data_IF_665613906536
#
_entry.id   IF_665613906536
#
_cell.length_a   1.000
_cell.length_b   1.000
_cell.length_c   1.000
_cell.angle_alpha   90.00
_cell.angle_beta   90.00
_cell.angle_gamma   90.00
#
_symmetry.space_group_name_H-M   'P 1'
#
loop_
_entity.id
_entity.type
_entity.pdbx_description
1 polymer ?
#
# COMPACT_ATOMS: atom_id res chain seq x y z
N UNK A 1 -13.25 -23.61 18.18
CA UNK A 1 -13.89 -22.59 17.48
C UNK A 1 -14.28 -23.21 16.18
N UNK A 2 -15.26 -23.14 15.14
CA UNK A 2 -15.42 -23.26 14.26
C UNK A 2 -14.30 -22.71 13.06
N UNK A 3 -13.76 -23.35 12.32
CA UNK A 3 -12.67 -22.75 11.71
C UNK A 3 -13.05 -21.42 10.90
N UNK A 4 -14.19 -21.59 10.76
CA UNK A 4 -14.81 -20.31 9.51
C UNK A 4 -15.07 -19.04 10.68
N UNK A 5 -15.38 -19.08 11.84
CA UNK A 5 -15.38 -18.08 13.21
C UNK A 5 -13.53 -17.47 13.29
N UNK A 6 -13.36 -18.33 13.50
CA UNK A 6 -11.92 -18.25 13.43
C UNK A 6 -10.84 -17.18 12.20
N UNK A 7 -11.19 -17.06 10.85
CA UNK A 7 -11.10 -16.55 9.65
C UNK A 7 -11.60 -15.16 10.05
N UNK A 8 -12.65 -15.16 10.57
CA UNK A 8 -13.59 -13.94 10.49
C UNK A 8 -13.20 -13.11 11.54
N UNK A 9 -12.44 -13.48 12.87
CA UNK A 9 -11.76 -13.10 14.03
C UNK A 9 -10.69 -12.56 13.30
N UNK A 10 -9.67 -13.27 12.33
CA UNK A 10 -8.55 -13.15 12.19
C UNK A 10 -8.43 -11.96 11.05
N UNK A 11 -9.71 -11.99 10.31
CA UNK A 11 -9.35 -10.94 9.50
C UNK A 11 -9.95 -9.49 9.99
N UNK A 12 -10.84 -9.34 11.18
CA UNK A 12 -11.19 -8.16 11.67
C UNK A 12 -10.40 -7.79 12.51
N UNK A 13 -9.70 -8.32 13.41
CA UNK A 13 -8.28 -8.13 14.12
C UNK A 13 -7.32 -7.48 13.77
N UNK A 14 -7.05 -7.82 11.98
CA UNK A 14 -5.69 -7.54 10.76
C UNK A 14 -6.09 -6.05 10.42
N UNK A 15 -7.16 -5.83 10.59
CA UNK A 15 -8.09 -4.62 9.66
C UNK A 15 -8.24 -3.78 10.72
N UNK A 16 -8.40 -4.40 12.29
CA UNK A 16 -8.43 -3.38 13.19
C UNK A 16 -6.96 -2.97 13.93
N UNK A 17 -5.79 -3.49 13.42
CA UNK A 17 -4.59 -3.23 13.94
C UNK A 17 -4.02 -2.27 12.59
N UNK A 18 -4.33 -2.96 11.36
CA UNK A 18 -3.98 -1.69 10.24
C UNK A 18 -4.87 -0.09 10.39
N UNK A 19 -5.52 0.08 10.90
CA UNK A 19 -6.04 1.38 11.30
C UNK A 19 -5.41 1.62 12.61
N UNK A 20 -5.34 0.97 13.67
CA UNK A 20 -4.60 1.73 14.92
C UNK A 20 -3.35 2.26 14.34
N UNK A 21 -2.60 1.52 13.84
CA UNK A 21 -1.22 1.80 13.66
C UNK A 21 -1.59 3.10 12.44
N UNK A 22 -2.52 3.45 11.41
CA UNK A 22 -2.58 4.79 10.79
C UNK A 22 -2.57 5.78 11.60
N UNK A 23 -4.02 5.35 12.65
CA UNK A 23 -4.20 6.43 13.57
C UNK A 23 -2.74 7.42 14.16
N UNK A 24 -1.79 6.38 14.84
CA UNK A 24 -1.05 6.49 15.28
C UNK A 24 0.12 7.22 14.37
N UNK A 25 0.02 6.77 13.11
CA UNK A 25 0.84 7.42 12.44
C UNK A 25 0.37 8.72 11.82
N UNK A 26 -0.50 9.07 11.67
CA UNK A 26 -1.58 10.03 11.42
C UNK A 26 -1.14 11.50 11.92
N UNK A 27 -0.28 11.26 13.32
CA UNK A 27 -0.01 12.64 14.48
C UNK A 27 1.10 12.73 13.53
N UNK A 28 0.90 14.06 12.88
CA UNK A 28 1.92 14.91 12.29
C UNK A 28 2.12 14.83 10.87
N UNK A 29 1.32 13.62 10.50
CA UNK A 29 0.91 13.50 8.92
C UNK A 29 1.13 14.73 7.87
N UNK A 30 0.78 14.77 7.04
CA UNK A 30 0.57 15.75 5.88
C UNK A 30 -0.65 15.67 5.63
N UNK A 31 -1.74 16.62 6.19
CA UNK A 31 -3.10 16.95 5.77
C UNK A 31 -3.47 17.00 4.30
N UNK A 32 -3.80 16.42 3.70
CA UNK A 32 -4.75 16.86 2.49
C UNK A 32 -6.21 17.09 2.45
N UNK A 33 -6.73 17.97 1.99
CA UNK A 33 -8.18 18.45 2.51
C UNK A 33 -8.59 18.64 4.20
N UNK A 34 -9.68 17.55 4.44
CA UNK A 34 -9.72 17.26 5.64
C UNK A 34 -8.90 15.90 5.94
N UNK A 35 -8.22 15.20 5.47
CA UNK A 35 -7.65 13.53 5.86
C UNK A 35 -6.61 13.74 5.37
N UNK A 36 -5.61 13.23 6.81
CA UNK A 36 -4.28 12.72 6.86
C UNK A 36 -3.75 11.81 5.50
N UNK A 37 -2.93 12.17 4.66
CA UNK A 37 -2.49 11.28 3.27
C UNK A 37 -2.01 9.45 3.40
N UNK A 38 -1.63 9.65 4.63
CA UNK A 38 -1.46 7.76 5.33
C UNK A 38 -2.61 7.27 5.49
N UNK A 39 -3.91 8.06 5.86
CA UNK A 39 -5.10 7.49 5.68
C UNK A 39 -5.41 6.77 4.15
N UNK A 40 -5.12 7.92 2.99
CA UNK A 40 -5.77 7.84 1.61
C UNK A 40 -4.30 6.63 0.85
N UNK A 41 -3.46 6.61 1.63
CA UNK A 41 -2.22 5.42 1.04
C UNK A 41 -2.59 4.10 1.62
N UNK A 42 -3.12 4.19 2.89
CA UNK A 42 -3.60 2.57 3.62
C UNK A 42 -4.91 1.94 2.62
N UNK A 43 -5.75 3.25 3.12
CA UNK A 43 -7.39 2.79 2.04
C UNK A 43 -6.84 2.46 0.22
N UNK A 44 -5.96 2.96 0.11
CA UNK A 44 -5.87 2.87 -1.61
C UNK A 44 -4.89 1.26 -1.40
N UNK A 45 -4.01 0.88 -0.67
CA UNK A 45 -3.54 -0.23 -0.38
C UNK A 45 -4.57 -1.34 0.04
N UNK A 46 -5.46 -1.27 0.68
CA UNK A 46 -6.80 -2.43 0.97
C UNK A 46 -7.08 -2.25 -0.48
N UNK A 47 -7.90 -1.74 -0.35
CA UNK A 47 -8.48 -1.34 -2.08
C UNK A 47 -8.16 -2.39 -3.19
N UNK A 48 -6.68 -1.95 -3.15
CA UNK A 48 -5.68 -2.71 -4.45
C UNK A 48 -5.55 -4.23 -3.79
N UNK A 49 -5.26 -4.24 -2.86
CA UNK A 49 -5.20 -5.73 -2.24
C UNK A 49 -6.19 -6.57 -2.27
N UNK A 50 -7.88 -6.33 -1.94
CA UNK A 50 -8.96 -6.37 -2.00
C UNK A 50 -9.23 -6.73 -3.62
N UNK A 51 -9.14 -6.24 -4.38
CA UNK A 51 -9.21 -6.12 -6.03
C UNK A 51 -8.68 -7.17 -6.86
N UNK A 52 -7.55 -7.58 -6.25
CA UNK A 52 -6.14 -8.76 -6.35
C UNK A 52 -6.79 -9.46 -6.12
N UNK A 53 -7.21 -9.70 -4.83
CA UNK A 53 -7.32 -11.10 -4.57
C UNK A 53 -8.69 -11.71 -5.22
N UNK A 54 -9.58 -10.70 -5.98
CA UNK A 54 -10.70 -11.84 -6.52
C UNK A 54 -9.56 -12.51 -7.54
N UNK A 55 -9.39 -11.98 -8.67
CA UNK A 55 -8.86 -12.32 -10.27
C UNK A 55 -7.77 -13.55 -9.16
N UNK A 56 -7.31 -13.46 -8.66
CA UNK A 56 -6.04 -14.36 -7.55
C UNK A 56 -6.38 -15.50 -6.97
N UNK A 57 -7.66 -15.69 -7.06
CA UNK A 57 -8.54 -16.59 -6.48
C UNK A 57 -9.08 -17.17 -7.53
N UNK A 58 -9.65 -16.51 -8.53
CA UNK A 58 -10.18 -17.43 -10.05
C UNK A 58 -8.88 -17.78 -10.54
N UNK A 59 -8.27 -16.96 -10.99
CA UNK A 59 -7.16 -17.96 -11.71
C UNK A 59 -6.23 -18.86 -11.20
N UNK A 60 -5.83 -18.81 -9.65
CA UNK A 60 -5.46 -19.53 -9.13
C UNK A 60 -3.63 -19.63 -8.69
N UNK A 61 -3.27 -18.24 -9.35
CA UNK A 61 -1.55 -18.39 -9.83
C UNK A 61 -1.43 -17.56 -9.34
N UNK A 62 -0.67 -18.28 -8.45
CA UNK A 62 0.96 -17.26 -7.24
C UNK A 62 1.17 -16.23 -7.79
N UNK A 63 1.82 -16.38 -9.07
CA UNK A 63 2.28 -15.54 -10.12
C UNK A 63 1.59 -14.02 -9.73
N UNK A 64 0.55 -14.07 -9.91
CA UNK A 64 -0.41 -12.61 -10.00
C UNK A 64 -0.64 -12.09 -8.63
N UNK A 65 -0.56 -12.51 -7.70
CA UNK A 65 -0.89 -12.06 -6.18
C UNK A 65 0.72 -11.45 -6.47
N UNK A 66 1.40 -12.12 -6.23
CA UNK A 66 3.11 -11.47 -6.22
C UNK A 66 3.47 -10.12 -6.82
N UNK A 67 3.40 -10.21 -8.42
CA UNK A 67 3.42 -8.94 -9.29
C UNK A 67 2.39 -7.71 -8.52
N UNK A 68 1.14 -8.17 -8.53
CA UNK A 68 0.11 -7.11 -7.58
C UNK A 68 1.07 -6.67 -6.53
N UNK A 69 1.27 -7.36 -5.55
CA UNK A 69 2.06 -6.41 -4.40
C UNK A 69 3.27 -5.53 -4.75
N UNK A 70 3.87 -5.45 -5.81
CA UNK A 70 5.19 -4.85 -6.32
C UNK A 70 4.12 -3.32 -6.92
N UNK A 71 2.97 -3.84 -7.67
CA UNK A 71 2.34 -2.46 -8.07
C UNK A 71 1.91 -1.41 -7.55
N UNK A 72 1.09 -1.83 -6.22
CA UNK A 72 0.34 -1.53 -4.77
C UNK A 72 1.50 -0.40 -4.22
N UNK A 73 3.01 -1.12 -3.84
CA UNK A 73 4.08 -0.47 -3.85
C UNK A 73 4.26 0.77 -4.48
N UNK A 74 4.27 0.67 -5.94
CA UNK A 74 4.51 1.57 -7.31
C UNK A 74 3.47 2.54 -6.91
N UNK A 75 1.91 2.15 -7.00
CA UNK A 75 0.96 3.25 -6.38
C UNK A 75 0.81 3.80 -5.51
N UNK A 76 1.07 3.20 -4.64
CA UNK A 76 1.55 3.74 -2.87
C UNK A 76 2.31 4.80 -2.70
N UNK A 77 3.42 5.10 -3.24
CA UNK A 77 4.50 5.80 -3.72
C UNK A 77 4.27 7.12 -4.68
N UNK A 78 3.90 6.92 -5.45
CA UNK A 78 3.66 7.59 -6.15
C UNK A 78 2.42 8.30 -5.83
N UNK A 79 1.24 8.11 -5.01
CA UNK A 79 0.11 9.18 -4.49
C UNK A 79 0.65 9.66 -3.30
N UNK A 80 1.72 9.24 -2.35
CA UNK A 80 2.16 9.87 -1.43
C UNK A 80 3.51 11.02 -1.46
N UNK A 81 4.19 10.79 -2.66
CA UNK A 81 4.99 11.51 -3.54
C UNK A 81 4.01 13.15 -4.33
N UNK A 82 3.25 12.38 -4.84
CA UNK A 82 2.12 13.50 -5.50
C UNK A 82 1.53 14.51 -4.48
N UNK A 83 1.06 13.88 -3.51
CA UNK A 83 0.25 14.48 -2.49
C UNK A 83 1.76 15.50 -1.82
N UNK A 84 2.54 15.10 -1.47
CA UNK A 84 3.82 15.85 -0.61
C UNK A 84 4.11 16.90 -1.37
N UNK A 85 4.44 17.08 -3.03
CA UNK A 85 4.68 17.91 -4.19
C UNK A 85 4.04 19.25 -4.05
N UNK A 86 2.36 18.41 -4.11
CA UNK A 86 1.62 19.75 -4.10
C UNK A 86 1.22 20.80 -2.88
N UNK A 87 1.15 19.90 -1.66
CA UNK A 87 1.67 20.55 -0.45
C UNK A 87 2.75 21.34 0.20
N UNK A 88 3.92 20.92 -0.24
CA UNK A 88 5.17 21.31 0.44
C UNK A 88 5.87 22.35 -0.80
N UNK A 89 5.40 22.76 -1.89
CA UNK A 89 5.66 23.34 -2.88
C UNK A 89 7.45 22.63 -3.54
N UNK A 90 7.78 23.51 -4.28
CA UNK A 90 8.85 23.31 -5.27
C UNK A 90 10.18 23.29 -4.47
N UNK A 91 10.38 22.74 -3.41
CA UNK A 91 11.41 22.65 -2.24
C UNK A 91 11.46 20.91 -2.92
N UNK A 92 11.41 20.40 -3.20
CA UNK A 92 11.51 19.16 -3.41
C UNK A 92 12.78 18.66 -2.42
N UNK A 93 12.01 17.79 -1.10
CA UNK A 93 13.07 17.71 -0.20
C UNK A 93 13.91 16.26 -0.93
N UNK A 94 15.06 16.07 -1.95
CA UNK A 94 15.36 15.29 -2.31
C UNK A 94 16.04 14.13 -1.70
N UNK A 95 15.40 14.38 -0.40
CA UNK A 95 15.78 12.45 0.36
C UNK A 95 14.45 11.93 -0.05
N UNK A 96 13.07 12.79 0.24
CA UNK A 96 11.78 11.51 -0.50
C UNK A 96 12.23 11.86 -1.32
N UNK A 97 12.33 12.46 -2.54
CA UNK A 97 12.56 11.52 -3.88
C UNK A 97 13.32 10.72 -3.99
N UNK A 98 14.59 10.65 -3.53
CA UNK A 98 15.47 9.47 -3.21
C UNK A 98 15.13 8.16 -2.82
N UNK A 99 14.24 8.08 -1.73
CA UNK A 99 13.61 7.65 -1.22
C UNK A 99 12.55 6.18 -2.17
N UNK A 100 11.53 7.46 -2.90
CA UNK A 100 10.73 6.58 -3.58
C UNK A 100 11.63 5.97 -4.66
N UNK A 101 12.36 6.81 -5.35
CA UNK A 101 13.70 6.04 -6.36
C UNK A 101 13.84 4.74 -5.97
N UNK A 102 14.13 4.72 -4.93
CA UNK A 102 14.84 3.31 -4.00
C UNK A 102 13.53 2.42 -3.99
N UNK A 103 12.24 3.01 -3.61
CA UNK A 103 11.07 1.80 -3.56
C UNK A 103 10.91 1.27 -4.65
N UNK A 104 10.50 2.26 -5.93
CA UNK A 104 10.79 1.92 -6.97
C UNK A 104 11.23 0.83 -8.15
N UNK A 105 12.43 1.13 -7.85
CA UNK A 105 13.96 -0.01 -8.26
C UNK A 105 13.65 -1.15 -7.85
N UNK A 106 13.18 -0.90 -6.38
CA UNK A 106 13.25 -2.02 -5.58
C UNK A 106 12.13 -3.26 -6.00
N UNK A 107 10.92 -2.49 -5.94
CA UNK A 107 9.33 -2.90 -6.65
C UNK A 107 9.43 -3.59 -7.84
N UNK A 108 10.38 -2.54 -8.81
CA UNK A 108 10.02 -3.31 -10.41
C UNK A 108 11.13 -4.68 -10.16
N UNK A 109 12.17 -4.52 -9.13
CA UNK A 109 13.23 -6.02 -9.58
C UNK A 109 12.32 -6.91 -8.95
N UNK A 110 11.81 -6.93 -7.42
CA UNK A 110 11.46 -7.68 -7.06
C UNK A 110 10.13 -8.55 -7.53
N UNK A 111 9.40 -7.50 -8.11
CA UNK A 111 7.97 -7.92 -8.86
C UNK A 111 8.52 -8.38 -10.45
N UNK A 112 9.12 -8.19 -11.09
CA UNK A 112 9.89 -8.90 -12.40
C UNK A 112 10.80 -10.40 -12.18
N UNK A 113 11.14 -10.12 -10.73
CA UNK A 113 11.85 -11.45 -10.67
C UNK A 113 10.93 -12.42 -9.99
N UNK A 114 9.83 -12.03 -9.32
CA UNK A 114 8.76 -13.14 -8.95
C UNK A 114 7.67 -13.22 -10.34
N UNK A 115 7.73 -12.54 -11.33
CA UNK A 115 6.94 -12.62 -12.32
C UNK A 115 7.37 -14.03 -13.53
N UNK A 116 9.09 -13.76 -13.76
CA UNK A 116 10.20 -14.01 -14.40
C UNK A 116 10.49 -15.69 -13.90
N UNK A 117 10.14 -16.15 -12.64
CA UNK A 117 10.55 -17.69 -11.85
C UNK A 117 9.12 -18.45 -12.09
#
# INVERSE_FOLDING_TARGET
MNNTVKEYVTITIAVCISVLIALACAQGSLIVGQYPVLFICLFISFVFQWLVFLPSYYFSTERFYDLTGSITYIVVTLTALYHKSNFIGHRSDIRSLLIAVFILVWALRLGSFLFLR
#
